data_IF_975999798291
#
_entry.id   IF_975999798291
#
_cell.length_a   1.000
_cell.length_b   1.000
_cell.length_c   1.000
_cell.angle_alpha   90.00
_cell.angle_beta   90.00
_cell.angle_gamma   90.00
#
_symmetry.space_group_name_H-M   'P 1'
#
loop_
_entity.id
_entity.type
_entity.pdbx_description
1 polymer ?
#
# COMPACT_ATOMS: atom_id res chain seq x y z
N UNK A 1 -7.62 -6.65 -14.83
CA UNK A 1 -6.78 -5.39 -14.88
C UNK A 1 -5.60 -5.31 -16.14
N UNK A 2 -6.23 -5.67 -16.96
CA UNK A 2 -5.52 -5.06 -18.65
C UNK A 2 -5.46 -3.45 -18.76
N UNK A 3 -6.78 -2.99 -18.69
CA UNK A 3 -7.23 -1.72 -19.26
C UNK A 3 -5.89 -0.80 -18.55
N UNK A 4 -5.96 -0.98 -17.29
CA UNK A 4 -5.41 -0.12 -16.49
C UNK A 4 -3.71 -0.41 -16.77
N UNK A 5 -2.93 -1.58 -16.56
CA UNK A 5 -1.55 -1.78 -17.30
C UNK A 5 -1.50 -1.42 -18.66
N UNK A 6 -2.33 -0.89 -19.54
CA UNK A 6 -2.25 -0.69 -20.89
C UNK A 6 -2.44 1.27 -21.00
N UNK A 7 -2.92 1.59 -19.61
CA UNK A 7 -3.19 3.32 -19.94
C UNK A 7 -1.58 3.28 -19.19
N UNK A 8 -1.37 3.00 -18.38
CA UNK A 8 0.23 3.29 -17.34
C UNK A 8 1.06 3.00 -18.77
N UNK A 9 0.92 2.15 -19.38
CA UNK A 9 2.30 1.54 -20.44
C UNK A 9 2.06 2.88 -21.24
N UNK A 10 0.81 3.57 -21.74
CA UNK A 10 1.11 5.10 -23.12
C UNK A 10 1.93 5.65 -22.40
N UNK A 11 2.23 5.82 -20.99
CA UNK A 11 3.00 7.07 -20.49
C UNK A 11 4.18 6.28 -19.80
N UNK A 12 4.19 5.69 -20.38
CA UNK A 12 5.88 4.82 -20.00
C UNK A 12 5.96 4.45 -18.65
N UNK A 13 5.14 4.65 -17.97
CA UNK A 13 5.02 4.02 -16.54
C UNK A 13 4.47 2.02 -16.47
N UNK A 14 5.65 1.59 -15.54
CA UNK A 14 5.27 0.23 -15.39
C UNK A 14 4.61 -0.17 -14.09
N UNK A 15 4.05 -1.32 -14.67
CA UNK A 15 3.44 -2.29 -13.13
C UNK A 15 3.46 -3.33 -13.63
N UNK A 16 4.73 -4.04 -12.33
CA UNK A 16 5.34 -5.15 -12.72
C UNK A 16 4.74 -6.34 -12.24
N UNK A 17 3.34 -6.33 -11.07
CA UNK A 17 3.19 -6.93 -10.80
C UNK A 17 1.79 -6.37 -10.17
N UNK A 18 0.23 -6.94 -10.22
CA UNK A 18 -1.16 -6.46 -9.48
C UNK A 18 -1.16 -7.72 -8.87
N UNK A 19 -1.31 -7.56 -7.41
CA UNK A 19 -2.47 -8.42 -6.26
C UNK A 19 -3.59 -8.34 -5.93
N UNK A 20 -4.12 -8.82 -5.34
CA UNK A 20 -6.20 -8.04 -4.86
C UNK A 20 -6.06 -9.95 -4.35
N UNK A 21 -6.90 -9.49 -3.22
CA UNK A 21 -7.79 -10.29 -2.42
C UNK A 21 -8.65 -10.27 -2.61
N UNK A 22 -10.01 -10.95 -2.78
CA UNK A 22 -11.19 -11.07 -3.28
C UNK A 22 -11.98 -11.49 -1.94
N UNK A 23 -11.19 -11.52 -1.12
CA UNK A 23 -11.92 -13.00 0.20
C UNK A 23 -12.18 -11.73 0.97
N UNK A 24 -13.97 -11.77 1.66
CA UNK A 24 -14.34 -11.82 2.33
C UNK A 24 -15.32 -12.13 3.28
N UNK A 25 -15.19 -11.81 4.83
CA UNK A 25 -16.02 -12.44 5.95
C UNK A 25 -17.65 -13.04 5.69
N UNK A 26 -18.10 -12.10 4.91
CA UNK A 26 -19.60 -12.34 5.25
C UNK A 26 -20.08 -12.33 3.21
N UNK A 27 -18.81 -12.84 2.36
CA UNK A 27 -18.92 -12.54 1.18
C UNK A 27 -20.44 -13.85 0.71
N UNK A 28 -21.46 -12.77 0.03
CA UNK A 28 -22.12 -13.98 -0.50
C UNK A 28 -22.22 -14.68 -1.43
N UNK A 29 -20.77 -14.71 -2.33
CA UNK A 29 -20.38 -16.24 -3.01
C UNK A 29 -19.34 -16.59 -1.82
N UNK A 30 -19.76 -18.47 -1.82
CA UNK A 30 -19.07 -19.18 -1.18
C UNK A 30 -17.99 -19.20 -1.11
N UNK A 31 -17.37 -19.43 -2.88
CA UNK A 31 -15.59 -19.04 -2.66
C UNK A 31 -14.69 -17.84 -2.21
N UNK A 32 -15.22 -16.80 -2.30
CA UNK A 32 -15.04 -16.05 -1.30
C UNK A 32 -15.19 -15.58 -0.15
N UNK A 33 -16.16 -16.43 0.46
CA UNK A 33 -15.94 -16.29 2.14
C UNK A 33 -15.38 -17.43 3.00
N UNK A 34 -14.13 -16.65 3.53
CA UNK A 34 -13.16 -17.24 3.58
C UNK A 34 -12.12 -16.61 4.61
N UNK A 35 -11.40 -16.71 5.89
CA UNK A 35 -10.56 -16.12 6.23
C UNK A 35 -9.53 -16.29 5.47
N UNK A 36 -8.79 -14.91 5.33
CA UNK A 36 -7.42 -15.19 4.60
C UNK A 36 -6.48 -14.59 4.91
N UNK A 37 -4.90 -14.72 5.01
CA UNK A 37 -3.86 -14.19 5.12
C UNK A 37 -3.60 -12.81 3.49
N UNK A 38 -4.23 -12.62 3.05
CA UNK A 38 -3.86 -12.20 1.30
C UNK A 38 -4.73 -10.93 1.49
N UNK A 39 -5.88 -10.42 2.76
CA UNK A 39 -6.33 -9.18 2.78
C UNK A 39 -5.69 -8.22 4.17
N UNK A 40 -5.67 -7.46 3.23
CA UNK A 40 -5.14 -6.05 4.18
C UNK A 40 -5.87 -6.33 5.48
N UNK A 41 -5.14 -5.98 6.83
CA UNK A 41 -3.92 -5.80 6.86
C UNK A 41 -2.83 -6.69 6.96
N UNK A 42 -2.84 -7.83 6.77
CA UNK A 42 -2.45 -9.06 6.79
C UNK A 42 -1.28 -8.84 5.34
N UNK A 43 0.04 -9.66 5.65
CA UNK A 43 1.19 -9.39 5.09
C UNK A 43 0.95 -10.18 3.41
N UNK A 44 0.00 -11.25 3.05
CA UNK A 44 -0.11 -12.19 2.24
C UNK A 44 0.24 -11.63 0.92
N UNK A 45 -0.27 -10.51 0.47
CA UNK A 45 0.11 -10.12 -1.18
C UNK A 45 1.14 -9.27 -1.08
N UNK A 46 1.85 -9.09 0.10
CA UNK A 46 3.05 -8.29 0.17
C UNK A 46 3.78 -9.51 0.16
N UNK A 47 4.40 -10.60 0.64
CA UNK A 47 4.93 -11.32 1.17
C UNK A 47 5.22 -12.09 0.23
N UNK A 48 4.01 -12.17 -1.15
CA UNK A 48 3.99 -12.96 -2.89
C UNK A 48 4.77 -11.97 -3.58
N UNK A 49 4.35 -10.77 -3.41
CA UNK A 49 5.13 -9.76 -4.20
C UNK A 49 6.53 -9.86 -4.26
N UNK A 50 7.25 -9.84 -2.87
CA UNK A 50 8.84 -10.11 -2.45
C UNK A 50 9.10 -11.58 -2.30
N UNK A 51 8.75 -12.49 -2.47
CA UNK A 51 9.47 -13.66 -3.47
C UNK A 51 8.91 -13.42 -4.63
N UNK A 52 8.39 -12.97 -5.39
CA UNK A 52 7.81 -13.14 -7.01
C UNK A 52 9.07 -11.59 -7.25
N UNK A 53 8.98 -11.03 -6.80
CA UNK A 53 10.10 -9.83 -7.63
C UNK A 53 11.33 -9.18 -7.02
N UNK A 54 11.47 -10.35 -5.53
CA UNK A 54 12.81 -9.99 -4.79
C UNK A 54 13.36 -8.24 -3.90
N UNK A 55 12.01 -8.27 -3.31
CA UNK A 55 11.53 -6.99 -2.74
C UNK A 55 12.28 -7.32 -1.53
N UNK A 56 13.55 -6.52 -1.03
CA UNK A 56 13.39 -6.08 0.46
C UNK A 56 12.06 -5.09 0.79
N UNK A 57 11.26 -5.66 1.96
CA UNK A 57 10.31 -4.92 2.63
C UNK A 57 10.47 -3.77 3.56
N UNK A 58 11.59 -3.71 4.16
CA UNK A 58 11.54 -3.05 5.16
C UNK A 58 12.01 -1.70 4.54
N UNK A 59 12.83 -1.60 3.30
CA UNK A 59 13.30 -0.67 2.44
C UNK A 59 12.48 -0.03 1.69
N UNK A 60 10.74 -0.71 1.72
CA UNK A 60 9.65 -0.28 0.59
C UNK A 60 8.96 0.34 1.52
N UNK A 61 8.03 1.32 0.63
CA UNK A 61 6.74 2.04 0.71
C UNK A 61 5.49 1.23 0.54
N UNK A 62 4.26 1.48 1.74
CA UNK A 62 3.12 1.24 1.17
C UNK A 62 2.79 2.91 1.52
N UNK A 63 2.04 2.75 0.36
CA UNK A 63 1.02 4.30 -0.04
C UNK A 63 0.02 3.60 -0.05
N UNK A 64 -1.61 4.16 0.92
CA UNK A 64 -2.62 3.94 0.46
C UNK A 64 -3.66 4.74 1.17
N UNK A 65 -4.85 4.93 0.97
CA UNK A 65 -5.57 5.95 2.04
C UNK A 65 -6.91 5.43 3.04
N UNK A 66 -6.16 4.01 3.37
CA UNK A 66 -7.17 3.41 4.38
C UNK A 66 -6.26 2.99 5.60
N UNK A 67 -6.95 2.77 6.93
CA UNK A 67 -6.27 2.27 7.93
C UNK A 67 -4.95 0.95 7.63
N UNK A 68 -6.05 -0.06 7.05
CA UNK A 68 -5.35 -0.82 6.44
C UNK A 68 -4.15 -1.10 6.00
N UNK A 69 -4.12 -0.27 5.12
CA UNK A 69 -2.79 0.07 4.31
C UNK A 69 -1.56 0.30 5.18
N UNK A 70 -1.98 1.49 6.38
CA UNK A 70 -0.75 1.74 7.21
C UNK A 70 -0.64 0.47 7.97
N UNK A 71 -1.70 -0.31 8.43
CA UNK A 71 -1.46 -1.25 9.56
C UNK A 71 -0.61 -2.73 8.43
N UNK A 72 -0.85 -2.47 7.00
CA UNK A 72 0.49 -3.97 6.27
C UNK A 72 1.35 -3.33 6.11
N UNK A 73 1.51 -2.10 6.22
CA UNK A 73 3.00 -1.44 6.01
C UNK A 73 3.83 -1.53 7.27
N UNK A 74 3.00 -1.38 8.26
CA UNK A 74 3.42 -1.38 10.11
C UNK A 74 4.12 -2.81 9.65
N UNK A 75 2.83 -4.12 9.63
CA UNK A 75 3.00 -5.10 9.98
C UNK A 75 4.53 -5.94 9.05
N UNK A 76 4.62 -5.44 7.60
CA UNK A 76 6.33 -5.94 6.85
C UNK A 76 7.30 -4.84 7.32
N UNK A 77 7.20 -4.10 7.86
CA UNK A 77 8.12 -3.18 8.87
C UNK A 77 9.13 -2.15 7.13
N UNK A 78 7.75 -2.10 6.63
CA UNK A 78 7.41 -0.93 5.58
C UNK A 78 7.73 0.14 6.06
N UNK A 79 7.69 1.53 5.33
CA UNK A 79 7.44 2.79 5.67
C UNK A 79 6.00 2.88 4.72
N UNK A 80 4.75 3.25 5.86
CA UNK A 80 3.67 3.08 5.57
C UNK A 80 3.19 4.78 5.33
N UNK A 81 2.81 5.01 4.27
CA UNK A 81 2.26 6.58 3.63
C UNK A 81 0.52 6.89 3.42
N UNK A 82 0.27 7.71 4.20
CA UNK A 82 -1.29 7.89 4.27
C UNK A 82 -1.56 9.19 3.44
N UNK A 83 -2.33 9.01 1.98
CA UNK A 83 -2.63 9.81 1.22
C UNK A 83 -4.12 10.22 2.09
N UNK A 84 -4.29 11.41 1.49
CA UNK A 84 -5.64 12.04 2.16
C UNK A 84 -6.42 12.38 0.97
N UNK A 85 -6.33 11.55 0.09
CA UNK A 85 -7.70 11.43 -0.72
C UNK A 85 -8.29 10.29 -0.52
N UNK A 86 -9.64 10.23 -1.28
CA UNK A 86 -10.34 8.46 -0.95
C UNK A 86 -11.15 8.73 0.52
N UNK A 87 -10.14 7.31 1.15
CA UNK A 87 -10.61 7.25 2.91
C UNK A 87 -9.75 8.15 3.04
N UNK A 88 -8.96 8.61 3.24
CA UNK A 88 -7.61 9.44 3.77
C UNK A 88 -8.32 10.26 5.13
N UNK A 89 -8.78 11.02 5.24
CA UNK A 89 -9.29 11.99 6.24
C UNK A 89 -9.54 11.22 7.35
N UNK A 90 -10.63 10.10 7.09
CA UNK A 90 -11.32 9.66 8.21
C UNK A 90 -10.15 8.61 8.41
N UNK A 91 -9.31 8.22 7.33
CA UNK A 91 -8.27 6.73 8.15
C UNK A 91 -7.15 7.73 9.05
N UNK A 92 -7.13 9.19 8.71
CA UNK A 92 -6.27 10.14 9.68
C UNK A 92 -6.77 10.02 11.04
N UNK A 93 -7.97 10.35 11.09
CA UNK A 93 -8.56 10.36 12.70
C UNK A 93 -8.39 8.96 13.04
N UNK A 94 -8.93 8.17 12.31
CA UNK A 94 -9.02 6.51 13.08
C UNK A 94 -7.40 6.27 13.72
N UNK A 95 -6.41 7.08 12.79
CA UNK A 95 -4.92 6.04 13.34
C UNK A 95 -4.70 6.95 14.56
N UNK A 96 -4.94 7.67 14.66
CA UNK A 96 -4.91 9.67 15.30
C UNK A 96 -5.40 8.79 16.88
N UNK A 97 -6.93 7.92 16.68
CA UNK A 97 -7.35 7.40 18.12
C UNK A 97 -6.83 5.86 18.30
N UNK A 98 -6.32 4.90 17.17
CA UNK A 98 -5.22 4.04 17.88
C UNK A 98 -3.95 4.05 17.95
N UNK A 99 -3.39 5.60 17.97
CA UNK A 99 -2.21 6.58 18.43
C UNK A 99 -1.25 5.79 17.40
N UNK A 100 -1.65 5.45 15.97
CA UNK A 100 -0.52 4.40 15.20
C UNK A 100 -0.24 6.14 14.04
N UNK A 101 0.85 6.01 13.98
CA UNK A 101 1.45 7.46 13.19
C UNK A 101 1.69 6.90 11.83
N UNK A 102 1.30 7.12 10.63
CA UNK A 102 2.13 6.67 9.17
C UNK A 102 3.52 7.60 9.29
N UNK A 103 4.60 7.22 8.18
CA UNK A 103 5.67 7.65 7.68
C UNK A 103 5.38 8.68 7.50
N UNK A 104 4.22 8.79 6.63
CA UNK A 104 4.30 10.31 6.18
C UNK A 104 2.33 10.51 5.55
N UNK A 105 2.04 11.97 6.08
CA UNK A 105 1.04 12.16 5.54
C UNK A 105 0.75 12.79 4.48
N UNK A 106 0.54 12.54 2.95
CA UNK A 106 0.42 13.28 1.80
C UNK A 106 -0.76 13.52 1.33
N UNK A 107 -1.21 14.53 0.56
CA UNK A 107 -2.43 15.49 0.64
C UNK A 107 -2.74 14.11 -0.90
N UNK A 108 -1.93 13.76 -1.86
CA UNK A 108 -2.30 13.13 -2.51
C UNK A 108 -1.13 11.92 -3.36
N UNK A 109 -1.45 11.01 -3.92
CA UNK A 109 -0.23 10.52 -4.73
C UNK A 109 1.21 10.67 -5.27
N UNK A 110 0.88 12.49 -5.63
CA UNK A 110 2.00 12.78 -6.70
C UNK A 110 3.11 13.65 -5.31
N UNK A 111 1.67 13.85 -4.02
CA UNK A 111 3.08 14.87 -2.97
C UNK A 111 3.26 13.34 -2.29
N UNK A 112 3.03 12.13 -2.12
CA UNK A 112 3.37 10.95 -1.60
C UNK A 112 5.19 10.74 -2.29
N UNK A 113 5.09 10.71 -3.68
CA UNK A 113 6.09 10.32 -4.49
C UNK A 113 7.05 11.48 -4.47
N UNK A 114 6.86 12.76 -4.50
CA UNK A 114 7.58 13.58 -4.21
C UNK A 114 8.37 13.90 -3.02
N UNK A 115 7.82 13.03 -2.06
CA UNK A 115 8.46 13.14 -0.28
C UNK A 115 9.50 11.59 -0.64
N UNK A 116 8.93 10.73 -0.98
CA UNK A 116 9.94 9.67 -1.23
C UNK A 116 11.09 9.57 -2.37
N UNK A 117 10.98 10.27 -3.00
CA UNK A 117 12.35 11.21 -4.16
C UNK A 117 13.28 11.79 -3.24
N UNK A 118 12.66 12.81 -2.80
CA UNK A 118 13.76 13.82 -2.10
C UNK A 118 14.18 13.30 -1.02
N UNK A 119 13.20 12.23 0.10
CA UNK A 119 13.99 11.48 0.33
C UNK A 119 15.25 10.11 0.42
N UNK A 120 15.20 9.89 -1.02
CA UNK A 120 16.04 8.98 -1.33
C UNK A 120 17.27 10.10 -1.93
N UNK A 121 17.31 10.99 -2.25
CA UNK A 121 18.05 11.68 -2.81
C UNK A 121 19.36 12.37 -1.26
N UNK A 122 18.64 12.56 -0.64
CA UNK A 122 19.64 12.90 0.77
C UNK A 122 20.11 11.70 1.60
N UNK A 123 19.61 9.97 1.18
CA UNK A 123 19.94 9.10 1.49
C UNK A 123 21.00 8.62 0.60
N UNK A 124 21.53 8.87 -0.42
CA UNK A 124 22.07 8.95 -1.40
C UNK A 124 23.65 9.65 -1.10
N UNK A 125 23.42 10.99 -0.52
CA UNK A 125 24.29 12.23 -0.44
C UNK A 125 25.36 12.16 1.08
N UNK A 126 24.89 11.43 1.85
CA UNK A 126 25.27 11.04 3.07
C UNK A 126 26.49 9.42 2.95
#
# INVERSE_FOLDING_TARGET
HKRMKESFQKKSARIDQVYYCPHYSDSSIPEYRKECLCRKPHPGMALKAAEKLNINLPESYIIGDKVEDILLGVNIKATPVLVLTGFGEQSRTRLEEMRIKPGFIAKNLLDAVNWILKKKEREKAD
#
